data_IF_010420799786
#
_entry.id   IF_010420799786
#
_cell.length_a   1.000
_cell.length_b   1.000
_cell.length_c   1.000
_cell.angle_alpha   90.00
_cell.angle_beta   90.00
_cell.angle_gamma   90.00
#
_symmetry.space_group_name_H-M   'P 1'
#
loop_
_entity.id
_entity.type
_entity.pdbx_description
1 polymer ?
#
# COMPACT_ATOMS: atom_id res chain seq x y z
N UNK A 1 0.09 -0.73 20.66
CA UNK A 1 1.93 -0.73 19.61
C UNK A 1 1.85 0.37 18.76
N UNK A 2 3.11 1.44 19.07
CA UNK A 2 3.07 2.27 17.96
C UNK A 2 3.99 1.77 16.73
N UNK A 3 3.09 1.72 15.62
CA UNK A 3 3.83 1.55 14.18
C UNK A 3 3.31 2.54 13.35
N UNK A 4 4.90 2.54 12.31
CA UNK A 4 4.71 3.40 11.15
C UNK A 4 4.74 2.31 10.20
N UNK A 5 3.90 2.91 9.01
CA UNK A 5 3.74 2.00 7.63
C UNK A 5 4.18 3.21 6.42
N UNK A 6 4.83 2.47 5.62
CA UNK A 6 5.70 3.09 4.64
C UNK A 6 5.25 2.34 3.51
N UNK A 7 5.00 3.01 2.28
CA UNK A 7 4.68 2.64 0.80
C UNK A 7 5.66 3.16 -0.09
N UNK A 8 6.13 1.54 -0.88
CA UNK A 8 7.01 1.91 -1.67
C UNK A 8 6.68 1.99 -2.86
N UNK A 9 7.00 3.15 -3.70
CA UNK A 9 6.71 3.12 -4.99
C UNK A 9 7.32 2.78 -6.35
N UNK A 10 6.89 2.35 -6.76
CA UNK A 10 7.75 1.76 -8.59
C UNK A 10 8.12 0.21 -7.92
N UNK A 11 7.68 -0.85 -7.26
CA UNK A 11 8.11 -1.63 -6.60
C UNK A 11 7.55 -2.63 -7.93
N UNK A 12 7.10 -2.97 -8.89
CA UNK A 12 6.23 -3.42 -9.95
C UNK A 12 6.79 -3.23 -10.77
N UNK A 13 6.99 -3.98 -12.06
CA UNK A 13 7.84 -3.61 -13.88
C UNK A 13 6.28 -3.42 -14.44
N UNK A 14 5.99 -2.49 -14.91
CA UNK A 14 4.80 -2.09 -15.96
C UNK A 14 3.73 -1.49 -15.47
N UNK A 15 4.33 -1.23 -14.40
CA UNK A 15 2.17 -0.06 -13.15
C UNK A 15 3.46 0.99 -13.26
N UNK A 16 4.44 1.84 -12.91
CA UNK A 16 4.53 3.35 -13.44
C UNK A 16 4.64 3.49 -14.74
N UNK A 17 4.66 3.12 -15.78
CA UNK A 17 4.46 3.37 -17.25
C UNK A 17 2.77 4.00 -17.10
N UNK A 18 1.78 3.88 -16.34
CA UNK A 18 0.57 4.46 -16.88
C UNK A 18 0.55 5.73 -15.75
N UNK A 19 1.28 5.80 -14.65
CA UNK A 19 0.54 6.92 -14.10
C UNK A 19 1.54 8.02 -14.15
N UNK A 20 2.91 7.84 -14.29
CA UNK A 20 3.97 8.80 -14.21
C UNK A 20 5.03 8.29 -15.40
N UNK A 21 5.23 9.26 -16.43
CA UNK A 21 6.34 9.12 -17.66
C UNK A 21 7.92 8.97 -17.21
N UNK A 22 8.01 7.91 -16.11
CA UNK A 22 9.59 7.66 -16.22
C UNK A 22 10.29 6.90 -16.69
N UNK A 23 11.21 6.70 -17.15
CA UNK A 23 11.69 5.78 -17.36
C UNK A 23 12.25 4.35 -16.17
N UNK A 24 12.02 3.20 -16.75
CA UNK A 24 11.90 1.96 -15.83
C UNK A 24 13.49 1.75 -15.61
N UNK A 25 14.46 2.47 -15.22
CA UNK A 25 15.39 1.82 -14.89
C UNK A 25 16.40 1.93 -13.57
N UNK A 26 15.45 1.55 -12.12
CA UNK A 26 16.00 0.90 -11.06
C UNK A 26 14.41 1.02 -9.80
N UNK A 27 13.99 -0.05 -10.25
CA UNK A 27 12.81 -0.34 -9.00
C UNK A 27 13.68 -0.69 -7.55
N UNK A 28 12.99 -0.17 -6.61
CA UNK A 28 11.92 0.65 -6.39
C UNK A 28 12.62 2.35 -6.39
N UNK A 29 11.64 3.28 -7.03
CA UNK A 29 11.56 4.28 -7.44
C UNK A 29 11.14 5.46 -6.35
N UNK A 30 10.81 5.11 -5.17
CA UNK A 30 10.74 5.99 -3.47
C UNK A 30 9.55 5.14 -2.80
N UNK A 31 9.87 6.06 -1.46
CA UNK A 31 9.05 5.12 -0.63
C UNK A 31 8.40 6.82 0.38
N UNK A 32 7.49 6.54 0.55
CA UNK A 32 6.89 7.28 1.70
C UNK A 32 5.66 6.84 2.09
N UNK A 33 5.87 7.77 3.82
CA UNK A 33 5.04 7.24 5.07
C UNK A 33 4.44 7.38 4.98
N UNK A 34 2.60 6.10 5.55
CA UNK A 34 1.82 6.10 5.54
C UNK A 34 1.72 6.24 7.65
N UNK A 35 1.26 7.18 7.64
CA UNK A 35 1.33 7.64 8.73
C UNK A 35 0.46 7.10 10.11
N UNK A 36 0.43 6.07 10.62
CA UNK A 36 0.20 4.82 11.16
C UNK A 36 0.21 5.70 12.55
N UNK A 37 0.90 6.24 13.00
CA UNK A 37 0.76 7.29 14.70
C UNK A 37 -0.92 7.68 15.03
N UNK A 38 -1.07 8.22 13.65
CA UNK A 38 -2.97 8.44 13.66
C UNK A 38 -3.95 7.41 12.95
N UNK A 39 -4.71 7.11 14.02
CA UNK A 39 -5.43 5.34 13.81
C UNK A 39 -6.21 5.85 13.19
N UNK A 40 -6.63 7.32 11.96
CA UNK A 40 -7.67 7.25 11.07
C UNK A 40 -6.90 7.05 9.92
N UNK A 41 -5.62 6.88 9.42
CA UNK A 41 -4.91 6.48 7.76
C UNK A 41 -5.20 5.12 7.13
N UNK A 42 -5.51 4.45 8.65
CA UNK A 42 -5.01 2.66 8.13
C UNK A 42 -6.61 2.26 8.74
N UNK A 43 -7.30 1.62 8.08
CA UNK A 43 -8.18 0.73 8.47
C UNK A 43 -8.40 -1.10 8.42
N UNK A 44 -8.82 -1.26 9.11
CA UNK A 44 -8.40 -2.59 9.45
C UNK A 44 -9.99 -3.23 9.59
N UNK A 45 -10.70 -3.26 7.99
CA UNK A 45 -11.85 -3.75 7.98
C UNK A 45 -12.67 -3.71 6.86
N UNK A 46 -14.06 -3.58 6.76
CA UNK A 46 -14.92 -4.10 5.63
C UNK A 46 -15.19 -2.48 4.65
N UNK A 47 -15.21 -1.30 5.50
CA UNK A 47 -14.79 -0.16 4.68
C UNK A 47 -13.70 0.94 4.89
N UNK A 48 -13.55 1.74 3.38
CA UNK A 48 -13.16 2.53 3.20
C UNK A 48 -13.47 4.00 3.12
N UNK A 49 -13.30 5.34 3.60
CA UNK A 49 -13.88 6.50 3.39
C UNK A 49 -13.25 6.92 2.08
N UNK A 50 -14.55 7.33 1.73
CA UNK A 50 -14.22 8.23 -0.06
C UNK A 50 -13.64 9.66 0.65
N UNK A 51 -12.83 10.42 -0.58
CA UNK A 51 -12.11 11.48 -0.17
C UNK A 51 -12.73 12.36 -0.27
N UNK A 52 -12.92 13.81 0.52
CA UNK A 52 -13.81 14.86 0.48
C UNK A 52 -13.56 15.45 -0.90
N UNK A 53 -12.86 15.50 -1.41
CA UNK A 53 -12.15 15.95 -2.76
C UNK A 53 -11.22 15.09 -3.61
N UNK A 54 -11.57 15.46 -5.22
CA UNK A 54 -10.97 14.77 -6.30
C UNK A 54 -12.13 13.51 -6.79
N UNK A 55 -11.43 13.04 -7.78
CA UNK A 55 -11.98 12.04 -8.48
C UNK A 55 -10.96 11.26 -8.91
N UNK A 56 -11.71 10.07 -9.73
CA UNK A 56 -10.72 8.72 -10.17
C UNK A 56 -10.41 7.96 -9.27
N UNK A 57 -10.82 7.40 -8.36
CA UNK A 57 -10.09 6.60 -7.06
C UNK A 57 -9.80 5.38 -7.62
N UNK A 58 -9.09 4.70 -7.16
CA UNK A 58 -8.77 3.64 -7.30
C UNK A 58 -7.67 2.59 -6.50
N UNK A 59 -8.18 1.63 -6.59
CA UNK A 59 -7.83 1.04 -5.21
C UNK A 59 -6.31 0.09 -6.25
N UNK A 60 -4.79 0.04 -5.22
CA UNK A 60 -3.99 -0.64 -5.49
C UNK A 60 -3.91 -1.62 -4.14
N UNK A 61 -4.18 -2.85 -4.74
CA UNK A 61 -4.16 -4.41 -4.09
C UNK A 61 -2.61 -4.50 -4.00
N UNK A 62 -2.25 -4.91 -2.71
CA UNK A 62 -0.72 -4.44 -2.51
C UNK A 62 -0.60 -5.89 -1.43
N UNK A 63 0.61 -6.39 -1.64
CA UNK A 63 0.85 -7.19 0.06
C UNK A 63 1.81 -6.24 1.03
N UNK A 64 1.15 -6.50 2.71
CA UNK A 64 1.89 -5.53 3.22
C UNK A 64 2.50 -6.71 4.44
N UNK A 65 3.73 -6.64 4.98
CA UNK A 65 4.54 -7.20 4.74
C UNK A 65 4.82 -6.48 6.78
N UNK A 66 4.22 -7.50 7.88
CA UNK A 66 4.61 -6.54 9.30
C UNK A 66 6.34 -7.45 9.53
N UNK A 67 7.11 -6.16 9.70
CA UNK A 67 8.24 -6.27 10.24
C UNK A 67 8.87 -5.94 11.83
N UNK A 68 9.37 -7.08 12.39
CA UNK A 68 10.43 -6.77 13.82
C UNK A 68 11.42 -5.96 13.41
N UNK A 69 11.69 -4.59 14.03
CA UNK A 69 12.52 -3.91 14.01
C UNK A 69 13.42 -4.23 15.25
N UNK A 70 14.80 -4.57 14.75
CA UNK A 70 16.17 -4.80 15.45
C UNK A 70 17.20 -3.72 15.48
N UNK A 71 17.26 -2.82 16.72
CA UNK A 71 18.08 -1.54 16.90
C UNK A 71 19.28 -1.79 17.46
N UNK A 72 20.34 -1.46 17.07
CA UNK A 72 22.19 -1.23 18.04
C UNK A 72 22.48 -0.20 17.41
N UNK A 73 23.16 0.55 18.61
CA UNK A 73 23.83 1.77 18.53
C UNK A 73 22.89 3.06 17.95
N UNK A 74 21.67 2.73 18.15
CA UNK A 74 20.31 4.13 18.24
C UNK A 74 20.66 4.07 17.35
N UNK A 75 20.52 2.61 16.06
CA UNK A 75 20.35 3.05 14.60
C UNK A 75 19.18 1.65 14.12
N UNK A 76 18.75 2.00 13.25
CA UNK A 76 18.33 0.33 12.85
C UNK A 76 19.44 -0.54 12.00
N UNK A 77 19.28 -1.68 12.92
CA UNK A 77 20.16 -2.87 12.32
C UNK A 77 19.36 -3.51 11.04
N UNK A 78 18.06 -4.13 11.42
CA UNK A 78 17.38 -4.92 10.97
C UNK A 78 15.84 -4.75 10.74
N UNK A 79 15.53 -5.35 9.69
CA UNK A 79 14.22 -5.42 9.73
C UNK A 79 13.81 -7.19 9.50
N UNK A 80 13.26 -7.47 10.21
CA UNK A 80 13.16 -9.64 10.25
C UNK A 80 11.55 -9.08 10.10
N UNK A 81 11.05 -10.25 8.92
CA UNK A 81 9.32 -10.19 8.54
C UNK A 81 9.21 -11.33 9.65
N UNK A 82 7.89 -10.97 9.76
CA UNK A 82 7.50 -11.95 10.95
C UNK A 82 5.77 -12.23 10.35
N UNK A 83 5.18 -11.22 9.94
CA UNK A 83 3.93 -11.68 9.16
C UNK A 83 3.76 -10.69 7.68
N UNK A 84 2.91 -11.27 6.94
CA UNK A 84 2.13 -10.97 5.93
C UNK A 84 0.59 -10.58 5.71
N UNK A 85 0.02 -9.67 5.10
CA UNK A 85 -1.09 -9.16 4.89
C UNK A 85 -2.25 -8.99 3.18
N UNK A 86 -2.76 -8.76 3.22
CA UNK A 86 -3.45 -7.97 1.94
C UNK A 86 -3.69 -6.64 2.07
N UNK A 87 -3.44 -5.82 1.65
CA UNK A 87 -4.21 -3.97 1.42
C UNK A 87 -4.49 -3.42 0.43
N UNK A 88 -5.34 -2.63 0.03
CA UNK A 88 -5.47 -1.94 -0.40
C UNK A 88 -4.48 -0.16 -0.32
N UNK A 89 -4.14 0.16 -0.82
CA UNK A 89 -3.15 1.49 -1.32
C UNK A 89 -4.20 2.41 -1.92
N UNK A 90 -5.54 3.39 -1.49
CA UNK A 90 -6.41 3.86 -2.14
C UNK A 90 -5.36 4.92 -2.40
N UNK A 91 -5.77 5.26 -4.11
CA UNK A 91 -5.41 6.68 -4.50
C UNK A 91 -6.25 7.45 -4.67
N UNK A 92 -6.15 8.71 -4.76
CA UNK A 92 -7.01 10.09 -5.92
C UNK A 92 -5.89 10.41 -7.00
N UNK A 93 -6.46 9.55 -8.07
CA UNK A 93 -6.15 9.99 -9.69
C UNK A 93 -5.88 11.07 -10.00
N UNK A 94 -7.06 12.27 -9.75
CA UNK A 94 -7.33 13.27 -10.08
C UNK A 94 -7.52 14.38 -8.97
N UNK A 95 -6.72 14.86 -8.42
CA UNK A 95 -6.53 15.72 -7.88
C UNK A 95 -5.89 17.04 -7.82
N UNK A 96 -6.95 18.24 -7.85
CA UNK A 96 -6.36 19.46 -8.53
C UNK A 96 -5.60 19.95 -7.24
N UNK A 97 -4.27 20.82 -7.68
CA UNK A 97 -3.86 21.76 -6.67
C UNK A 97 -3.08 21.00 -5.65
N UNK A 98 -2.31 19.47 -5.64
CA UNK A 98 -2.06 18.48 -5.29
C UNK A 98 -0.55 18.69 -5.35
N UNK A 99 -0.01 18.89 -4.18
CA UNK A 99 1.87 19.25 -4.59
C UNK A 99 2.56 17.92 -3.87
N UNK A 100 2.28 17.18 -3.28
CA UNK A 100 1.94 16.17 -2.30
C UNK A 100 2.18 14.85 -2.91
N UNK A 101 2.47 13.37 -3.19
CA UNK A 101 1.94 12.44 -3.10
C UNK A 101 0.81 11.75 -2.08
N UNK A 102 1.26 12.35 -0.68
CA UNK A 102 0.22 12.22 0.47
C UNK A 102 -0.93 12.47 0.48
N UNK A 103 -0.49 13.38 -0.49
CA UNK A 103 -2.46 14.33 -0.43
C UNK A 103 -3.47 13.54 -1.07
N UNK A 104 -2.93 12.65 -1.84
CA UNK A 104 -3.24 11.36 -2.86
C UNK A 104 -3.80 10.87 -2.57
N UNK A 105 -2.40 9.95 -2.01
CA UNK A 105 -2.33 8.54 -0.82
C UNK A 105 -3.34 8.43 0.29
N UNK A 106 -3.15 9.25 1.75
CA UNK A 106 -3.11 9.55 2.69
C UNK A 106 -4.47 10.95 3.57
N UNK A 107 -5.24 10.37 2.26
CA UNK A 107 -6.42 11.81 2.71
C UNK A 107 -7.26 12.40 3.75
N UNK A 108 -6.92 10.98 5.10
CA UNK A 108 -7.39 11.18 6.05
C UNK A 108 -7.90 10.13 6.78
N UNK A 109 -8.92 9.67 7.36
CA UNK A 109 -9.36 8.38 8.27
C UNK A 109 -9.89 7.80 7.13
N UNK A 110 -9.76 6.23 7.11
CA UNK A 110 -9.91 5.05 6.56
C UNK A 110 -9.24 5.15 5.72
N UNK A 111 -8.37 6.03 4.74
CA UNK A 111 -7.94 5.84 3.81
C UNK A 111 -7.39 4.90 3.03
N UNK A 112 -7.07 3.79 3.57
CA UNK A 112 -5.85 2.71 3.33
C UNK A 112 -6.86 1.72 4.04
N UNK A 113 -7.45 0.38 3.31
CA UNK A 113 -7.41 -0.59 3.88
C UNK A 113 -6.22 -2.05 3.80
N UNK A 114 -6.87 -2.48 5.05
CA UNK A 114 -5.92 -3.66 5.28
C UNK A 114 -6.47 -4.90 6.05
N UNK A 115 -6.53 -6.08 5.74
CA UNK A 115 -7.39 -7.22 6.08
C UNK A 115 -6.66 -7.30 7.49
N UNK A 116 -7.98 -8.10 8.04
CA UNK A 116 -7.60 -8.39 9.51
C UNK A 116 -7.22 -9.77 9.72
N UNK A 117 -6.73 -10.44 8.49
CA UNK A 117 -6.15 -11.87 8.40
C UNK A 117 -4.35 -11.49 8.46
N UNK A 118 -3.90 -12.11 9.19
CA UNK A 118 -2.59 -11.84 9.10
C UNK A 118 -1.80 -13.64 8.86
N UNK A 119 -0.76 -13.90 7.26
CA UNK A 119 -0.12 -14.85 7.89
C UNK A 119 0.86 -15.03 8.19
N UNK A 120 1.89 -15.81 8.83
CA UNK A 120 2.93 -15.89 9.19
C UNK A 120 4.23 -15.37 8.01
N UNK A 121 5.45 -14.91 7.88
CA UNK A 121 6.37 -15.12 6.92
C UNK A 121 7.77 -14.90 7.71
N UNK A 122 8.78 -16.11 7.44
CA UNK A 122 10.17 -15.56 7.92
C UNK A 122 11.16 -15.30 7.11
N UNK A 123 10.77 -15.22 5.47
CA UNK A 123 11.37 -15.28 4.41
C UNK A 123 10.52 -14.57 3.41
N UNK A 124 11.35 -13.42 2.60
CA UNK A 124 10.48 -12.42 1.13
C UNK A 124 11.20 -13.56 -0.14
N UNK A 125 12.53 -13.74 -0.02
CA UNK A 125 13.80 -14.36 -1.01
C UNK A 125 12.52 -15.59 -2.03
N UNK A 126 11.30 -16.15 -1.65
CA UNK A 126 10.74 -17.18 -2.86
C UNK A 126 9.20 -16.39 -2.73
N UNK A 127 9.43 -15.22 -2.12
CA UNK A 127 7.76 -14.73 -2.27
C UNK A 127 6.92 -14.36 -3.06
N UNK A 128 7.66 -14.41 -4.53
CA UNK A 128 6.61 -14.39 -5.89
C UNK A 128 6.61 -15.38 -6.60
N UNK A 129 7.32 -16.82 -6.01
CA UNK A 129 7.08 -17.66 -6.25
C UNK A 129 5.82 -18.33 -5.57
N UNK A 130 5.54 -18.42 -4.15
CA UNK A 130 5.04 -18.78 -3.49
C UNK A 130 3.74 -18.01 -3.68
N UNK A 131 3.21 -16.39 -3.58
CA UNK A 131 1.91 -16.34 -3.79
C UNK A 131 1.92 -14.89 -4.57
N UNK A 132 0.62 -14.99 -5.46
CA UNK A 132 0.14 -14.40 -6.35
C UNK A 132 -0.76 -13.39 -5.77
N UNK A 133 -1.19 -12.10 -6.18
CA UNK A 133 -2.20 -11.17 -6.02
C UNK A 133 -3.24 -11.26 -6.68
N UNK A 134 -4.42 -11.51 -6.06
CA UNK A 134 -5.48 -11.49 -7.28
C UNK A 134 -6.09 -10.37 -7.07
N UNK A 135 -7.21 -9.61 -7.54
CA UNK A 135 -8.31 -8.38 -7.30
C UNK A 135 -9.23 -8.87 -8.11
N UNK A 136 -10.24 -8.24 -7.56
CA UNK A 136 -11.72 -8.04 -8.01
C UNK A 136 -12.40 -7.48 -7.39
N UNK A 137 -13.28 -6.60 -8.80
CA UNK A 137 -14.14 -5.30 -7.87
C UNK A 137 -15.66 -6.22 -8.37
N UNK A 138 -16.52 -5.94 -7.35
CA UNK A 138 -18.09 -6.21 -7.22
C UNK A 138 -18.77 -5.12 -7.90
N UNK A 139 -19.72 -4.37 -8.84
CA UNK A 139 -20.27 -4.18 -8.74
C UNK A 139 -21.55 -3.87 -9.48
N UNK A 140 -22.58 -3.89 -8.61
CA UNK A 140 -24.45 -4.09 -9.16
C UNK A 140 -24.20 -5.14 -9.26
N UNK A 141 -24.10 -6.42 -8.89
CA UNK A 141 -23.45 -7.57 -8.51
C UNK A 141 -22.94 -8.23 -9.42
N UNK A 142 -22.02 -7.87 -9.98
CA UNK A 142 -21.18 -8.13 -10.70
C UNK A 142 -19.67 -8.71 -10.51
N UNK A 143 -18.70 -9.68 -10.84
CA UNK A 143 -17.47 -9.55 -10.40
C UNK A 143 -16.76 -9.37 -11.81
N UNK A 144 -15.92 -8.51 -11.67
CA UNK A 144 -15.15 -7.93 -12.59
C UNK A 144 -13.26 -8.11 -12.19
N UNK A 145 -12.53 -8.61 -13.35
CA UNK A 145 -11.27 -9.06 -12.94
C UNK A 145 -10.63 -7.30 -12.75
N UNK A 146 -9.78 -6.99 -11.37
CA UNK A 146 -9.09 -5.29 -11.09
C UNK A 146 -7.94 -5.81 -10.64
N UNK A 147 -7.12 -5.80 -11.98
CA UNK A 147 -5.83 -6.27 -12.31
C UNK A 147 -5.33 -4.95 -12.65
N UNK A 148 -4.56 -4.63 -11.88
CA UNK A 148 -3.80 -2.98 -12.48
C UNK A 148 -2.56 -3.51 -13.68
#
# INVERSE_FOLDING_TARGET
MKCFSLGIIGNFSGHLSGAEKVAESTLPNGVFVVNGLTERTVSTGEKITFPPHGTNIQAEPEFVVKFKVEYADNKVAKFIPNAMTVGNDMTIRKLEGAQKIAERKAWGEASKGLATHWWPVSELETFTEEYKLISIVKRDGEYLDYTL
#
